data_IF_972801968976
#
_entry.id   IF_972801968976
#
_cell.length_a   1.000
_cell.length_b   1.000
_cell.length_c   1.000
_cell.angle_alpha   90.00
_cell.angle_beta   90.00
_cell.angle_gamma   90.00
#
_symmetry.space_group_name_H-M   'P 1'
#
loop_
_entity.id
_entity.type
_entity.pdbx_description
1 polymer ?
#
# COMPACT_ATOMS: atom_id res chain seq x y z
N UNK A 1 36.37 1.90 1.55
CA UNK A 1 36.57 4.26 1.45
C UNK A 1 37.05 4.24 3.00
N UNK A 2 37.62 4.99 2.80
CA UNK A 2 38.55 5.31 4.36
C UNK A 2 37.56 6.57 4.94
N UNK A 3 36.59 7.36 4.46
CA UNK A 3 35.71 8.67 4.54
C UNK A 3 34.02 8.18 4.77
N UNK A 4 33.90 7.54 5.27
CA UNK A 4 32.38 6.97 5.61
C UNK A 4 32.11 6.94 6.87
N UNK A 5 30.91 7.78 7.13
CA UNK A 5 30.74 7.74 8.86
C UNK A 5 29.40 7.51 8.95
N UNK A 6 28.58 6.81 10.19
CA UNK A 6 26.82 6.56 10.28
C UNK A 6 27.10 7.24 11.58
N UNK A 7 25.58 7.48 11.69
CA UNK A 7 25.17 8.34 13.30
C UNK A 7 23.96 7.46 13.02
N UNK A 8 23.94 7.20 14.23
CA UNK A 8 22.85 6.23 14.38
C UNK A 8 21.42 7.02 15.31
N UNK A 9 20.32 7.03 14.79
CA UNK A 9 19.08 8.00 14.66
C UNK A 9 17.82 7.18 15.13
N UNK A 10 17.04 7.81 16.06
CA UNK A 10 15.95 7.05 17.05
C UNK A 10 14.64 7.86 16.14
N UNK A 11 14.56 8.25 15.14
CA UNK A 11 13.79 8.67 14.36
C UNK A 11 13.59 7.71 13.33
N UNK A 12 11.76 7.55 13.28
CA UNK A 12 10.82 5.88 12.55
C UNK A 12 11.00 6.55 11.24
N UNK A 13 12.09 6.00 10.68
CA UNK A 13 12.09 6.34 8.86
C UNK A 13 11.91 4.92 8.45
N UNK A 14 11.02 5.12 7.29
CA UNK A 14 10.93 4.17 6.49
C UNK A 14 11.05 4.38 4.83
N UNK A 15 11.92 3.78 4.34
CA UNK A 15 11.73 4.19 2.96
C UNK A 15 10.54 4.07 1.99
N UNK A 16 9.87 5.76 2.44
CA UNK A 16 8.72 5.85 1.73
C UNK A 16 8.86 5.48 -0.07
N UNK A 17 9.41 4.32 -0.51
CA UNK A 17 9.53 3.47 -1.63
C UNK A 17 8.67 2.25 -1.90
N UNK A 18 7.70 1.47 -0.57
CA UNK A 18 7.84 0.37 -1.10
C UNK A 18 5.80 0.84 0.08
N UNK A 19 5.09 -0.92 -0.96
CA UNK A 19 3.50 -0.90 -0.44
C UNK A 19 3.27 -0.77 1.11
N UNK A 20 4.50 -1.76 1.61
CA UNK A 20 4.29 -2.02 2.93
C UNK A 20 4.79 -1.13 4.20
N UNK A 21 5.73 0.23 3.68
CA UNK A 21 5.74 1.39 4.78
C UNK A 21 4.86 2.16 4.53
N UNK A 22 4.02 1.96 3.25
CA UNK A 22 2.58 2.95 3.54
C UNK A 22 1.35 1.99 4.51
N UNK A 23 1.65 0.71 4.31
CA UNK A 23 0.50 0.50 4.95
C UNK A 23 0.95 0.01 6.30
N UNK A 24 2.36 0.40 7.16
CA UNK A 24 2.62 0.41 8.52
C UNK A 24 2.28 2.07 8.60
N UNK A 25 2.63 2.66 8.03
CA UNK A 25 2.22 3.92 8.57
C UNK A 25 0.75 4.38 8.70
N UNK A 26 0.29 3.79 7.14
CA UNK A 26 -1.42 4.71 7.26
C UNK A 26 -2.33 4.10 8.12
N UNK A 27 -3.39 5.08 8.76
CA UNK A 27 -4.54 4.20 9.36
C UNK A 27 -5.15 3.22 8.66
N UNK A 28 -6.04 2.47 9.74
CA UNK A 28 -6.51 1.36 9.23
C UNK A 28 -8.10 1.26 9.73
N UNK A 29 -8.52 0.43 8.84
CA UNK A 29 -9.94 0.29 9.46
C UNK A 29 -9.70 -1.24 10.58
N UNK A 30 -11.35 -1.25 10.95
CA UNK A 30 -11.38 -2.48 11.62
C UNK A 30 -10.88 -4.13 11.34
N UNK A 31 -10.83 -4.20 9.96
CA UNK A 31 -10.12 -5.33 9.40
C UNK A 31 -8.71 -4.92 8.87
N UNK A 32 -7.80 -4.17 9.37
CA UNK A 32 -6.87 -3.85 8.99
C UNK A 32 -6.22 -3.18 8.02
N UNK A 33 -7.03 -2.86 6.89
CA UNK A 33 -7.76 -2.06 5.74
C UNK A 33 -6.95 -0.91 5.74
N UNK A 34 -6.16 -0.64 4.36
CA UNK A 34 -5.86 1.09 4.47
C UNK A 34 -6.90 1.70 3.41
N UNK A 35 -7.77 2.57 3.80
CA UNK A 35 -8.55 2.76 2.67
C UNK A 35 -8.15 4.41 2.15
N UNK A 36 -8.23 4.50 0.44
CA UNK A 36 -8.36 6.12 0.31
C UNK A 36 -8.84 5.95 -1.08
N UNK A 37 -9.72 6.66 -1.03
CA UNK A 37 -10.77 6.57 -1.82
C UNK A 37 -12.53 6.89 -1.57
N UNK A 38 -13.21 6.64 -2.75
CA UNK A 38 -14.76 6.68 -2.43
C UNK A 38 -14.90 4.39 -2.74
N UNK A 39 -14.67 4.27 -1.57
CA UNK A 39 -14.50 2.32 -1.42
C UNK A 39 -15.33 1.84 -0.44
N UNK A 40 -16.14 0.83 -0.70
CA UNK A 40 -16.80 -0.20 -0.01
C UNK A 40 -16.42 -1.29 0.09
N UNK A 41 -15.86 -2.12 1.63
CA UNK A 41 -15.30 -2.79 1.59
C UNK A 41 -16.44 -4.26 2.12
N UNK A 42 -16.19 -5.34 1.98
CA UNK A 42 -16.59 -6.46 2.22
C UNK A 42 -16.13 -7.86 2.95
N UNK A 43 -15.96 -8.46 3.33
CA UNK A 43 -14.97 -9.53 3.76
C UNK A 43 -13.32 -9.38 3.74
N UNK A 44 -13.09 -8.28 3.53
CA UNK A 44 -11.28 -7.56 3.14
C UNK A 44 -10.80 -7.49 4.48
N UNK A 45 -10.26 -8.14 4.36
CA UNK A 45 -8.48 -7.85 5.68
C UNK A 45 -7.31 -7.53 5.06
N UNK A 46 -6.86 -6.45 6.28
CA UNK A 46 -5.36 -6.30 5.75
C UNK A 46 -4.69 -6.04 4.34
N UNK A 47 -6.09 -5.31 3.25
CA UNK A 47 -5.16 -5.02 2.31
C UNK A 47 -5.01 -3.35 1.65
N UNK A 48 -4.48 -3.02 0.97
CA UNK A 48 -4.71 -1.58 0.71
C UNK A 48 -4.88 -1.44 -0.25
N UNK A 49 -6.08 -0.01 -0.44
CA UNK A 49 -7.09 0.01 -1.43
C UNK A 49 -6.95 1.51 -1.65
N UNK A 50 -6.03 2.10 -2.43
CA UNK A 50 -5.95 3.16 -2.78
C UNK A 50 -6.69 3.43 -4.22
N UNK A 51 -7.60 4.09 -4.73
CA UNK A 51 -8.35 4.96 -5.64
C UNK A 51 -8.45 6.54 -5.75
N UNK A 52 -9.17 7.02 -6.94
CA UNK A 52 -9.22 8.18 -7.00
C UNK A 52 -10.79 8.03 -6.39
N UNK A 53 -11.46 9.29 -5.81
CA UNK A 53 -12.48 9.84 -5.38
C UNK A 53 -13.86 9.74 -6.31
N UNK A 54 -13.65 9.90 -7.41
CA UNK A 54 -14.55 10.54 -8.37
C UNK A 54 -15.32 8.90 -9.01
N UNK A 55 -14.22 7.88 -8.41
CA UNK A 55 -15.61 6.06 -8.89
C UNK A 55 -15.38 5.85 -7.28
N UNK A 56 -16.91 5.02 -7.13
CA UNK A 56 -17.08 3.96 -6.25
C UNK A 56 -16.30 2.68 -6.65
N UNK A 57 -15.85 2.13 -5.81
CA UNK A 57 -14.75 1.16 -5.90
C UNK A 57 -15.15 -0.43 -4.39
N UNK A 58 -15.93 -1.32 -4.93
CA UNK A 58 -16.75 -2.35 -3.95
C UNK A 58 -15.60 -3.05 -4.04
N UNK A 59 -14.74 -3.36 -3.03
CA UNK A 59 -14.15 -4.86 -3.01
C UNK A 59 -14.44 -6.01 -2.25
N UNK A 60 -14.53 -6.63 -2.71
CA UNK A 60 -15.52 -8.70 -1.81
C UNK A 60 -14.20 -9.56 -1.52
N UNK A 61 -13.91 -10.00 -0.43
CA UNK A 61 -13.35 -11.29 -0.15
C UNK A 61 -11.97 -11.43 -0.76
N UNK A 62 -11.05 -10.10 -0.48
CA UNK A 62 -9.38 -9.86 -0.87
C UNK A 62 -8.88 -9.62 0.67
N UNK A 63 -7.83 -10.52 0.67
CA UNK A 63 -7.35 -10.85 1.97
C UNK A 63 -5.40 -10.82 1.58
N UNK A 64 -5.12 -9.57 2.02
CA UNK A 64 -3.68 -9.40 1.72
C UNK A 64 -3.40 -8.89 0.65
N UNK A 65 -4.27 -8.20 -0.28
CA UNK A 65 -3.84 -7.46 -1.37
C UNK A 65 -3.77 -5.60 -1.46
N UNK A 66 -3.00 -5.28 -2.49
CA UNK A 66 -3.22 -3.94 -2.93
C UNK A 66 -3.80 -3.57 -4.24
N UNK A 67 -4.51 -3.18 -3.83
CA UNK A 67 -5.66 -2.37 -5.45
C UNK A 67 -5.05 -0.91 -5.13
N UNK A 68 -4.40 -0.68 -6.60
CA UNK A 68 -4.04 0.74 -6.63
C UNK A 68 -4.28 1.20 -7.89
N UNK A 69 -4.89 2.76 -7.89
CA UNK A 69 -5.03 2.77 -9.61
C UNK A 69 -3.98 4.39 -9.74
N UNK A 70 -3.39 4.51 -10.43
CA UNK A 70 -2.81 5.81 -10.76
C UNK A 70 -2.42 5.61 -12.59
N UNK A 71 -2.64 7.60 -12.88
CA UNK A 71 -2.44 7.36 -14.21
C UNK A 71 -3.10 6.07 -15.74
N UNK A 72 -4.67 6.34 -15.09
CA UNK A 72 -4.91 4.98 -15.78
C UNK A 72 -4.70 3.53 -16.68
N UNK A 73 -3.62 3.30 -15.12
CA UNK A 73 -3.64 1.89 -14.77
C UNK A 73 -4.10 1.36 -13.38
N UNK A 74 -5.04 -0.14 -13.59
CA UNK A 74 -5.17 -0.53 -12.06
C UNK A 74 -4.23 -1.79 -12.08
N UNK A 75 -3.45 -1.43 -10.78
CA UNK A 75 -2.74 -2.86 -10.24
C UNK A 75 -3.91 -3.05 -9.40
N UNK A 76 -3.43 -4.57 -9.44
CA UNK A 76 -4.02 -5.47 -8.78
C UNK A 76 -3.08 -6.48 -8.23
N UNK A 77 -2.69 -6.55 -6.92
CA UNK A 77 -1.29 -7.98 -6.48
C UNK A 77 -1.38 -8.35 -5.15
N UNK A 78 -1.36 -9.40 -5.01
CA UNK A 78 -1.00 -9.79 -3.04
C UNK A 78 0.74 -8.62 -2.52
N UNK A 79 0.11 -8.96 -1.75
CA UNK A 79 0.77 -7.32 -0.59
C UNK A 79 2.17 -8.02 -0.67
N UNK A 80 2.79 -9.56 -0.91
CA UNK A 80 3.53 -10.15 -0.61
C UNK A 80 4.73 -10.27 -2.15
N UNK A 81 4.10 -9.60 -3.18
CA UNK A 81 4.44 -9.56 -4.79
C UNK A 81 4.31 -8.07 -5.05
N UNK A 82 4.59 -7.22 -4.22
CA UNK A 82 4.79 -5.77 -4.21
C UNK A 82 6.37 -5.47 -4.72
N UNK A 83 7.02 -5.99 -4.73
CA UNK A 83 8.30 -5.95 -5.41
C UNK A 83 8.42 -6.05 -6.98
N UNK A 84 7.06 -7.13 -7.53
CA UNK A 84 7.53 -7.27 -9.31
C UNK A 84 6.45 -6.17 -9.32
N UNK A 85 5.97 -5.40 -9.13
CA UNK A 85 5.05 -4.16 -9.63
C UNK A 85 6.25 -3.65 -10.36
N UNK A 86 7.64 -3.28 -9.76
CA UNK A 86 8.37 -2.44 -10.53
C UNK A 86 8.87 -3.30 -12.13
N UNK A 87 8.66 -4.28 -12.35
CA UNK A 87 8.71 -5.16 -13.72
C UNK A 87 7.70 -4.59 -14.87
N UNK A 88 6.25 -4.21 -13.77
CA UNK A 88 5.45 -3.50 -15.09
C UNK A 88 5.52 -1.91 -15.23
N UNK A 89 5.74 -1.04 -14.74
CA UNK A 89 5.96 0.07 -14.82
C UNK A 89 7.23 0.41 -14.95
#
# INVERSE_FOLDING_TARGET
AQNVHVVLSDIGWSDLGTWKSLYEVSEKDENDNVIDGHIVTHNTTGSIIKTPKERLVVVEGLSDYIVAEFDNVLLICPKDKEQKVKEFV
#
